data_IF_631799844108
#
_entry.id   IF_631799844108
#
_cell.length_a   1.000
_cell.length_b   1.000
_cell.length_c   1.000
_cell.angle_alpha   90.00
_cell.angle_beta   90.00
_cell.angle_gamma   90.00
#
_symmetry.space_group_name_H-M   'P 1'
#
loop_
_entity.id
_entity.type
_entity.pdbx_description
1 polymer ?
#
# COMPACT_ATOMS: atom_id res chain seq x y z
N UNK A 1 12.08 17.19 3.73
CA UNK A 1 10.07 17.20 3.97
C UNK A 1 10.07 15.89 4.14
N UNK A 2 10.09 15.16 5.32
CA UNK A 2 9.22 13.28 5.15
C UNK A 2 7.61 13.48 4.92
N UNK A 3 7.35 13.11 3.65
CA UNK A 3 5.99 12.57 3.61
C UNK A 3 5.62 11.16 3.85
N UNK A 4 4.29 10.99 4.41
CA UNK A 4 4.23 9.39 5.41
C UNK A 4 2.63 9.67 4.42
N UNK A 5 2.42 8.08 4.09
CA UNK A 5 1.36 8.04 3.50
C UNK A 5 0.35 6.96 4.10
N UNK A 6 -0.77 7.20 3.63
CA UNK A 6 -1.75 5.95 4.31
C UNK A 6 -3.41 6.06 3.29
N UNK A 7 -3.90 5.28 3.14
CA UNK A 7 -5.25 4.53 2.89
C UNK A 7 -6.18 5.14 3.68
N UNK A 8 -7.24 5.17 3.17
CA UNK A 8 -8.81 5.21 3.77
C UNK A 8 -9.73 4.07 2.55
N UNK A 9 -10.25 3.41 3.41
CA UNK A 9 -10.83 2.34 2.84
C UNK A 9 -12.49 3.18 3.30
N UNK A 10 -13.58 3.05 2.10
CA UNK A 10 -14.39 3.51 2.60
C UNK A 10 -15.15 4.69 3.51
N UNK A 11 -13.86 5.54 3.29
CA UNK A 11 -13.87 7.13 4.45
C UNK A 11 -13.35 6.37 5.78
N UNK A 12 -12.62 5.39 5.89
CA UNK A 12 -11.87 5.05 7.37
C UNK A 12 -10.93 4.76 7.28
N UNK A 13 -9.78 4.82 8.03
CA UNK A 13 -8.58 4.66 8.19
C UNK A 13 -8.60 3.34 7.68
N UNK A 14 -7.65 2.40 6.67
CA UNK A 14 -7.09 1.59 6.55
C UNK A 14 -6.36 1.04 7.84
N UNK A 15 -6.68 -0.65 8.42
CA UNK A 15 -6.04 -0.66 9.53
C UNK A 15 -5.31 -1.71 9.08
N UNK A 16 -3.52 -1.86 8.78
CA UNK A 16 -2.78 -3.28 8.29
C UNK A 16 -2.15 -4.06 9.65
N UNK A 17 -2.16 -3.94 10.88
CA UNK A 17 -1.82 -4.49 11.65
C UNK A 17 -1.72 -5.55 12.02
N UNK A 18 -2.88 -6.07 11.14
CA UNK A 18 -3.32 -7.68 10.96
C UNK A 18 -3.72 -8.35 9.66
N UNK A 19 -3.30 -7.90 8.68
CA UNK A 19 -3.70 -7.71 7.67
C UNK A 19 -2.45 -7.78 6.43
N UNK A 20 -2.02 -9.26 6.52
CA UNK A 20 -0.54 -9.50 5.59
C UNK A 20 -0.74 -9.58 4.37
N UNK A 21 -1.95 -9.24 3.87
CA UNK A 21 -2.22 -9.73 2.08
C UNK A 21 -2.26 -7.84 2.19
N UNK A 22 -2.14 -6.84 3.01
CA UNK A 22 -2.45 -5.16 2.64
C UNK A 22 -1.01 -4.82 3.21
N UNK A 23 -0.48 -3.96 1.78
CA UNK A 23 1.13 -3.34 2.13
C UNK A 23 0.25 -1.93 1.71
N UNK A 24 0.95 -0.85 2.17
CA UNK A 24 1.28 0.66 1.73
C UNK A 24 2.73 1.26 1.71
N UNK A 25 3.50 0.99 0.54
CA UNK A 25 4.61 1.48 0.31
C UNK A 25 4.69 3.35 1.15
N UNK A 26 5.99 3.69 1.93
CA UNK A 26 5.97 4.17 2.31
C UNK A 26 7.09 5.41 1.11
N UNK A 27 7.64 4.72 0.53
CA UNK A 27 8.33 5.05 -0.67
C UNK A 27 7.92 5.50 -1.86
N UNK A 28 6.69 5.20 -2.70
CA UNK A 28 5.59 5.32 -3.50
C UNK A 28 4.51 6.12 -3.08
N UNK A 29 3.92 5.43 -2.10
CA UNK A 29 2.36 5.46 -1.38
C UNK A 29 1.36 5.17 -1.82
N UNK A 30 2.00 3.90 -2.89
CA UNK A 30 0.96 3.30 -3.42
C UNK A 30 0.40 1.63 -2.61
N UNK A 31 -0.78 1.45 -2.28
CA UNK A 31 -1.21 0.62 -1.90
C UNK A 31 -1.28 -1.13 -2.59
N UNK A 32 -0.71 -2.24 -2.43
CA UNK A 32 -0.87 -3.52 -2.61
C UNK A 32 -1.94 -4.23 -2.10
N UNK A 33 -2.38 -5.07 -2.55
CA UNK A 33 -3.85 -6.16 -2.43
C UNK A 33 -2.78 -7.52 -2.94
N UNK A 34 -2.42 -8.54 -1.88
CA UNK A 34 -1.76 -9.46 -2.06
C UNK A 34 -2.60 -10.27 -3.39
N UNK A 35 -3.89 -10.38 -2.45
CA UNK A 35 -4.94 -11.23 -2.91
C UNK A 35 -5.82 -10.59 -2.68
N UNK A 36 -7.45 -10.06 -3.75
CA UNK A 36 -7.92 -9.93 -3.72
C UNK A 36 -9.43 -10.48 -2.99
N UNK A 37 -10.01 -10.12 -2.21
CA UNK A 37 -11.46 -10.31 -1.52
C UNK A 37 -12.65 -9.95 -1.65
N UNK A 38 -13.71 -10.56 -1.57
CA UNK A 38 -14.89 -9.78 -1.95
C UNK A 38 -15.63 -8.83 -0.73
N UNK A 39 -14.65 -8.77 0.49
CA UNK A 39 -14.65 -7.90 1.69
C UNK A 39 -13.89 -6.64 0.92
N UNK A 40 -13.06 -6.45 -0.05
CA UNK A 40 -12.16 -5.57 -0.44
C UNK A 40 -12.75 -4.75 -1.51
N UNK A 41 -13.70 -4.84 -1.82
CA UNK A 41 -15.02 -4.14 -2.41
C UNK A 41 -15.51 -2.64 -1.87
N UNK A 42 -15.18 -1.70 -2.71
CA UNK A 42 -15.41 -0.23 -2.15
C UNK A 42 -14.30 1.05 -2.34
N UNK A 43 -14.30 2.14 -2.09
CA UNK A 43 -13.61 3.22 -2.65
C UNK A 43 -12.78 3.47 -1.51
N UNK A 44 -11.31 3.38 -2.04
CA UNK A 44 -9.99 3.60 -1.89
C UNK A 44 -9.19 5.10 -1.98
N UNK A 45 -9.19 5.79 -0.78
CA UNK A 45 -8.48 6.89 -1.04
C UNK A 45 -7.40 7.12 -0.44
N UNK A 46 -6.03 7.50 -1.18
CA UNK A 46 -4.67 7.94 -0.65
C UNK A 46 -5.01 9.06 0.10
N UNK A 47 -4.27 9.00 1.13
CA UNK A 47 -3.77 10.11 2.08
C UNK A 47 -2.59 10.33 2.17
N UNK A 48 -1.93 11.84 2.43
CA UNK A 48 -0.68 12.32 2.42
C UNK A 48 -0.58 13.06 3.44
N UNK A 49 0.34 12.51 4.45
CA UNK A 49 0.50 13.71 5.68
C UNK A 49 2.08 14.06 5.48
N UNK A 50 2.14 15.40 5.84
CA UNK A 50 3.67 16.15 5.86
C UNK A 50 3.95 16.61 7.21
N UNK A 51 5.35 15.60 8.09
CA UNK A 51 5.63 16.24 8.96
C UNK A 51 5.60 17.74 9.15
N UNK A 52 5.56 18.94 8.51
CA UNK A 52 5.72 19.89 8.49
C UNK A 52 4.15 20.37 8.28
N UNK A 53 3.44 20.00 7.53
CA UNK A 53 2.41 20.52 7.85
C UNK A 53 1.10 19.84 8.68
N UNK A 54 0.66 20.62 9.26
CA UNK A 54 -0.67 20.03 10.36
C UNK A 54 -1.78 19.30 9.65
N UNK A 55 -1.71 19.09 8.53
CA UNK A 55 -2.82 19.23 8.12
C UNK A 55 -2.59 17.89 6.68
N UNK A 56 -3.41 16.82 6.53
CA UNK A 56 -3.54 15.75 5.50
C UNK A 56 -4.19 16.24 4.19
N UNK A 57 -3.40 15.93 2.99
CA UNK A 57 -4.05 16.07 1.54
C UNK A 57 -4.71 14.82 1.71
N UNK A 58 -5.81 15.02 0.65
CA UNK A 58 -6.42 13.55 0.63
C UNK A 58 -6.69 13.30 -1.25
N UNK A 59 -6.51 12.60 -2.13
CA UNK A 59 -6.31 12.08 -2.96
C UNK A 59 -7.91 11.93 -3.33
N UNK A 60 -8.77 12.03 -5.00
CA UNK A 60 -9.97 11.28 -4.97
C UNK A 60 -10.07 9.87 -4.93
N UNK A 61 -11.32 9.64 -4.76
CA UNK A 61 -11.64 8.02 -4.19
C UNK A 61 -11.52 7.63 -5.46
N UNK A 62 -11.23 5.88 -5.64
CA UNK A 62 -11.27 4.96 -6.65
C UNK A 62 -11.75 3.90 -6.15
N UNK A 63 -12.51 3.41 -6.73
CA UNK A 63 -13.55 2.09 -6.94
C UNK A 63 -13.05 0.91 -6.94
N UNK A 64 -12.42 0.18 -6.15
CA UNK A 64 -12.15 -1.21 -6.49
C UNK A 64 -13.68 -2.18 -6.78
N UNK A 65 -13.78 -2.63 -7.99
CA UNK A 65 -15.05 -3.43 -8.28
C UNK A 65 -13.82 -5.38 -8.89
N UNK A 66 -15.15 -5.79 -8.48
CA UNK A 66 -15.02 -7.36 -9.02
C UNK A 66 -15.35 -7.61 -10.29
N UNK A 67 -14.56 -8.15 -10.91
CA UNK A 67 -14.80 -8.58 -12.49
C UNK A 67 -15.66 -9.92 -12.33
N UNK A 68 -16.72 -9.90 -13.50
CA UNK A 68 -17.63 -11.41 -13.21
C UNK A 68 -17.27 -12.37 -14.38
N UNK A 69 -16.21 -12.35 -14.57
CA UNK A 69 -15.64 -13.53 -16.04
C UNK A 69 -14.34 -14.50 -14.81
N UNK A 70 -14.77 -14.99 -13.82
CA UNK A 70 -13.93 -16.00 -13.31
C UNK A 70 -13.43 -15.20 -11.86
N UNK A 71 -13.04 -16.48 -10.87
CA UNK A 71 -11.91 -16.43 -9.82
C UNK A 71 -10.65 -16.36 -10.37
N UNK A 72 -9.58 -15.31 -9.97
CA UNK A 72 -8.47 -16.20 -10.06
C UNK A 72 -8.04 -17.37 -8.98
N UNK A 73 -7.12 -18.61 -9.87
CA UNK A 73 -6.43 -19.17 -9.32
C UNK A 73 -5.80 -18.88 -8.73
N UNK A 74 -5.15 -20.02 -7.56
CA UNK A 74 -3.82 -19.60 -7.10
C UNK A 74 -2.30 -19.86 -7.90
N UNK A 75 -1.70 -18.78 -7.82
CA UNK A 75 -0.23 -18.62 -8.25
C UNK A 75 0.68 -18.06 -7.69
N UNK A 76 1.78 -18.54 -8.14
CA UNK A 76 3.29 -18.36 -6.78
C UNK A 76 3.33 -17.05 -7.03
N UNK A 77 3.52 -16.37 -5.61
CA UNK A 77 4.17 -15.39 -5.42
C UNK A 77 4.95 -14.37 -6.35
N UNK A 78 4.49 -13.24 -6.69
CA UNK A 78 5.65 -12.63 -7.64
C UNK A 78 5.79 -11.18 -6.21
N UNK A 79 6.94 -10.99 -6.22
CA UNK A 79 7.16 -9.81 -5.57
C UNK A 79 7.49 -8.34 -6.79
N UNK A 80 6.46 -7.76 -5.91
CA UNK A 80 6.21 -6.11 -6.74
C UNK A 80 6.58 -5.43 -6.35
N UNK A 81 7.26 -5.40 -4.78
CA UNK A 81 7.78 -3.96 -4.47
C UNK A 81 9.14 -4.34 -3.99
N UNK A 82 9.87 -3.82 -4.52
CA UNK A 82 11.30 -4.12 -4.38
C UNK A 82 12.44 -2.93 -3.81
N UNK A 83 13.25 -2.92 -3.23
CA UNK A 83 14.15 -2.16 -2.51
C UNK A 83 15.37 -2.07 -3.37
N UNK A 84 16.16 -0.88 -3.97
CA UNK A 84 17.02 -0.54 -5.27
C UNK A 84 18.02 -1.80 -4.60
N UNK A 85 18.73 -2.40 -6.23
CA UNK A 85 20.01 -2.95 -5.91
C UNK A 85 21.34 -3.17 -4.95
N UNK A 86 21.52 -1.22 -4.61
CA UNK A 86 22.13 -0.73 -3.96
C UNK A 86 21.83 0.30 -3.03
N UNK A 87 22.00 0.80 -2.16
CA UNK A 87 21.57 2.05 -0.84
C UNK A 87 22.94 2.14 -0.17
N UNK A 88 22.79 3.46 -0.41
CA UNK A 88 24.12 3.92 0.17
C UNK A 88 23.28 4.32 1.55
N UNK A 89 23.94 4.38 2.65
CA UNK A 89 24.03 5.04 4.09
C UNK A 89 24.46 5.23 4.97
N UNK A 90 25.11 6.18 5.44
CA UNK A 90 25.73 6.85 6.58
C UNK A 90 25.60 5.88 7.86
N UNK A 91 26.85 5.79 8.74
CA UNK A 91 26.86 5.26 9.91
C UNK A 91 26.14 5.88 10.77
N UNK A 92 25.15 4.93 11.29
CA UNK A 92 24.18 5.96 12.55
C UNK A 92 22.66 6.17 11.66
N UNK A 93 22.76 5.93 10.69
CA UNK A 93 21.57 6.65 9.86
C UNK A 93 20.43 5.15 10.01
N UNK A 94 19.07 5.58 9.98
CA UNK A 94 18.06 4.87 9.65
C UNK A 94 17.54 4.68 7.96
N UNK A 95 17.76 2.96 7.65
CA UNK A 95 16.86 2.90 6.47
C UNK A 95 15.53 1.88 6.45
N UNK A 96 14.98 2.26 5.10
CA UNK A 96 13.82 1.53 5.77
C UNK A 96 14.30 0.78 3.96
N UNK A 97 13.91 -0.88 4.18
CA UNK A 97 13.87 -1.49 2.90
C UNK A 97 12.71 -2.29 3.04
N UNK A 98 11.92 -1.69 1.96
CA UNK A 98 10.29 -2.53 1.52
C UNK A 98 10.55 -3.80 0.39
N UNK A 99 9.36 -4.65 0.95
CA UNK A 99 9.80 -5.67 -0.18
C UNK A 99 7.60 -6.79 0.46
N UNK A 100 7.13 -6.75 -0.96
CA UNK A 100 5.80 -6.82 -0.94
C UNK A 100 5.35 -7.75 -2.29
N UNK A 101 4.69 -8.82 -2.46
CA UNK A 101 4.66 -10.27 -3.42
C UNK A 101 3.18 -9.96 -3.39
N UNK A 102 2.66 -9.98 -4.29
CA UNK A 102 1.34 -10.66 -4.97
C UNK A 102 1.33 -11.72 -5.13
N UNK A 103 -0.28 -12.53 -4.94
CA UNK A 103 -0.19 -13.86 -5.40
C UNK A 103 -0.44 -14.86 -3.79
N UNK A 104 0.02 -15.98 -3.78
CA UNK A 104 -0.81 -17.07 -2.60
C UNK A 104 0.60 -18.31 -2.61
#
# INVERSE_FOLDING_TARGET
>A
PALSYSWLFNSSTLDLQQDSRRFVSQATGNLYLAKVEPWDVGDYTCAVSSAQAQHQARGPPTALTLRGDGVMGEYEPKIEVRFPERIYAARGSSVRLECFALGK
#
